data_IF_650138719239
#
_entry.id   IF_650138719239
#
_cell.length_a   1.000
_cell.length_b   1.000
_cell.length_c   1.000
_cell.angle_alpha   90.00
_cell.angle_beta   90.00
_cell.angle_gamma   90.00
#
_symmetry.space_group_name_H-M   'P 1'
#
loop_
_entity.id
_entity.type
_entity.pdbx_description
1 polymer ?
#
# COMPACT_ATOMS: atom_id res chain seq x y z
N UNK A 1 22.55 10.50 -16.33
CA UNK A 1 21.35 9.95 -15.95
C UNK A 1 20.73 10.74 -14.77
N UNK A 2 19.45 11.13 -15.27
CA UNK A 2 18.86 12.51 -14.32
C UNK A 2 18.08 11.51 -13.04
N UNK A 3 18.50 12.13 -12.23
CA UNK A 3 17.10 12.11 -10.87
C UNK A 3 16.20 11.81 -11.37
N UNK A 4 15.55 10.56 -11.21
CA UNK A 4 14.17 10.50 -11.52
C UNK A 4 13.66 10.43 -9.99
N UNK A 5 13.08 11.54 -9.39
CA UNK A 5 12.32 11.85 -8.29
C UNK A 5 11.22 10.68 -8.53
N UNK A 6 11.31 9.39 -8.15
CA UNK A 6 10.27 8.09 -8.71
C UNK A 6 9.05 8.81 -8.10
N UNK A 7 8.05 8.58 -8.80
CA UNK A 7 7.10 9.24 -9.75
C UNK A 7 6.20 9.12 -8.38
N UNK A 8 6.32 9.10 -6.87
CA UNK A 8 5.35 8.71 -5.97
C UNK A 8 4.53 9.20 -6.02
N UNK A 9 4.66 10.72 -6.11
CA UNK A 9 3.63 11.92 -6.11
C UNK A 9 2.33 11.37 -7.26
N UNK A 10 2.48 11.17 -8.62
CA UNK A 10 1.65 10.41 -9.48
C UNK A 10 1.16 9.08 -9.26
N UNK A 11 1.86 8.38 -8.64
CA UNK A 11 1.31 7.09 -8.43
C UNK A 11 0.32 7.50 -7.08
N UNK A 12 0.80 8.25 -6.05
CA UNK A 12 -0.36 8.54 -5.20
C UNK A 12 -1.35 9.26 -5.35
N UNK A 13 -1.48 10.54 -6.37
CA UNK A 13 -2.27 10.96 -6.81
C UNK A 13 -3.46 10.05 -7.45
N UNK A 14 -2.71 9.20 -8.37
CA UNK A 14 -3.52 8.19 -9.01
C UNK A 14 -4.29 7.43 -8.14
N UNK A 15 -4.21 6.49 -6.89
CA UNK A 15 -4.36 5.71 -5.65
C UNK A 15 -5.47 6.29 -5.42
N UNK A 16 -4.98 7.77 -4.65
CA UNK A 16 -6.25 8.41 -3.70
C UNK A 16 -7.56 8.84 -5.16
N UNK A 17 -6.95 9.18 -5.78
CA UNK A 17 -8.41 9.27 -7.02
C UNK A 17 -9.17 8.03 -7.39
N UNK A 18 -8.42 6.90 -7.33
CA UNK A 18 -8.97 5.85 -7.65
C UNK A 18 -9.82 5.51 -6.14
N UNK A 19 -9.61 5.85 -5.00
CA UNK A 19 -9.87 5.10 -4.10
C UNK A 19 -11.37 5.96 -3.58
N UNK A 20 -10.97 7.27 -3.41
CA UNK A 20 -12.01 8.60 -3.76
C UNK A 20 -12.97 8.35 -4.38
N UNK A 21 -13.15 7.92 -5.64
CA UNK A 21 -13.68 7.64 -6.70
C UNK A 21 -14.53 6.06 -6.21
N UNK A 22 -14.26 4.91 -5.61
CA UNK A 22 -14.39 4.09 -5.09
C UNK A 22 -14.92 4.01 -3.55
N UNK A 23 -14.88 4.82 -2.73
CA UNK A 23 -15.44 5.18 -1.59
C UNK A 23 -14.31 6.41 -1.08
N UNK A 24 -15.13 7.76 -0.47
CA UNK A 24 -14.42 9.15 -0.02
C UNK A 24 -14.26 8.12 1.18
N UNK A 25 -15.09 7.14 1.85
CA UNK A 25 -14.46 7.01 3.59
C UNK A 25 -13.58 6.53 3.09
N UNK A 26 -12.93 5.42 2.35
CA UNK A 26 -11.37 4.97 2.50
C UNK A 26 -10.62 6.17 2.53
N UNK A 27 -10.50 6.91 1.97
CA UNK A 27 -8.96 7.75 2.46
C UNK A 27 -8.47 8.28 4.30
N UNK A 28 -9.78 7.90 4.85
CA UNK A 28 -9.38 7.58 6.32
C UNK A 28 -8.19 7.24 6.92
N UNK A 29 -8.03 5.64 5.61
CA UNK A 29 -7.51 4.92 5.53
C UNK A 29 -5.55 5.39 5.94
N UNK A 30 -5.58 6.82 5.03
CA UNK A 30 -4.47 7.35 4.78
C UNK A 30 -3.03 7.16 5.89
N UNK A 31 -3.28 7.81 6.82
CA UNK A 31 -2.76 7.83 8.06
C UNK A 31 -2.30 6.33 9.01
N UNK A 32 -3.56 5.54 8.81
CA UNK A 32 -2.73 4.38 9.28
C UNK A 32 -1.89 3.44 8.74
N UNK A 33 -2.32 3.73 7.11
CA UNK A 33 -1.20 3.10 6.11
C UNK A 33 0.29 3.76 6.57
N UNK A 34 0.61 4.97 7.10
CA UNK A 34 1.71 5.77 7.16
C UNK A 34 2.24 5.31 8.68
N UNK A 35 1.22 5.18 9.34
CA UNK A 35 1.92 4.41 10.29
C UNK A 35 1.84 3.05 10.50
N UNK A 36 1.50 2.15 9.85
CA UNK A 36 2.12 0.80 9.97
C UNK A 36 3.44 0.03 9.13
N UNK A 37 3.95 1.40 8.24
CA UNK A 37 5.21 1.43 7.50
C UNK A 37 6.46 1.09 8.79
N UNK A 38 6.04 1.75 9.96
CA UNK A 38 6.90 1.64 11.11
C UNK A 38 7.37 0.48 11.38
N UNK A 39 5.96 -0.47 11.25
CA UNK A 39 6.12 -2.49 11.64
C UNK A 39 6.73 -2.80 10.58
N UNK A 40 6.96 -2.29 9.40
CA UNK A 40 7.57 -3.60 8.09
C UNK A 40 6.36 -3.57 7.19
N UNK A 41 7.67 -4.12 6.12
CA UNK A 41 6.41 -4.78 4.92
C UNK A 41 5.70 -5.79 5.19
N UNK A 42 5.87 -6.55 6.02
CA UNK A 42 5.19 -7.55 6.31
C UNK A 42 3.33 -6.94 7.39
N UNK A 43 4.08 -5.99 8.33
CA UNK A 43 2.60 -5.66 8.94
C UNK A 43 1.97 -4.36 7.81
N UNK A 44 2.79 -3.65 6.61
CA UNK A 44 1.80 -3.19 5.97
C UNK A 44 1.10 -3.97 4.84
N UNK A 45 1.40 -5.06 4.49
CA UNK A 45 0.80 -5.54 3.09
C UNK A 45 -0.71 -6.58 3.87
N UNK A 46 -0.32 -7.02 5.39
CA UNK A 46 -1.19 -8.07 6.10
C UNK A 46 -2.38 -6.65 6.57
N UNK A 47 -2.35 -5.31 6.31
CA UNK A 47 -3.24 -4.74 6.62
C UNK A 47 -4.38 -4.67 5.69
N UNK A 48 -4.20 -4.98 4.18
CA UNK A 48 -4.97 -5.55 3.37
C UNK A 48 -6.11 -6.51 4.10
N UNK A 49 -5.40 -7.90 4.24
CA UNK A 49 -5.60 -9.16 4.65
C UNK A 49 -7.03 -8.98 6.04
N UNK A 50 -6.23 -7.93 6.75
CA UNK A 50 -7.31 -7.45 8.24
C UNK A 50 -8.55 -7.25 8.01
N UNK A 51 -8.29 -6.18 6.55
CA UNK A 51 -9.52 -5.35 6.24
C UNK A 51 -10.59 -6.21 5.36
N UNK A 52 -10.03 -7.14 4.64
CA UNK A 52 -10.41 -8.10 3.54
C UNK A 52 -11.16 -9.31 4.52
N UNK A 53 -11.87 -9.04 4.76
CA UNK A 53 -12.66 -10.33 5.98
C UNK A 53 -14.18 -11.18 5.58
N UNK A 54 -13.58 -12.04 6.17
CA UNK A 54 -15.46 -12.74 5.34
C UNK A 54 -16.41 -12.12 5.77
N UNK A 55 -16.30 -11.66 7.18
CA UNK A 55 -17.17 -10.20 7.94
C UNK A 55 -17.11 -9.14 6.98
N UNK A 56 -16.54 -8.64 6.67
CA UNK A 56 -15.83 -7.00 6.53
C UNK A 56 -16.80 -6.46 5.56
N UNK A 57 -17.50 -5.41 6.47
CA UNK A 57 -18.66 -4.02 5.32
C UNK A 57 -17.83 -3.91 4.25
N UNK A 58 -18.41 -3.51 3.15
CA UNK A 58 -18.38 -2.94 2.34
C UNK A 58 -17.40 -1.81 2.42
N UNK A 59 -17.31 -0.81 3.38
CA UNK A 59 -16.77 0.40 4.07
C UNK A 59 -14.98 -0.25 3.82
N UNK A 60 -14.84 -1.46 4.52
CA UNK A 60 -13.42 -1.77 5.37
C UNK A 60 -12.91 -2.45 3.89
N UNK A 61 -13.57 -3.42 2.42
CA UNK A 61 -13.37 -3.48 1.47
C UNK A 61 -12.98 -2.59 0.77
N UNK A 62 -13.43 -1.20 0.55
CA UNK A 62 -12.60 -0.20 0.21
C UNK A 62 -11.32 -0.03 1.22
N UNK A 63 -11.42 0.10 2.31
CA UNK A 63 -10.07 0.54 2.50
C UNK A 63 -9.17 -0.74 2.44
N UNK A 64 -9.51 -2.08 2.26
CA UNK A 64 -8.58 -2.89 1.94
C UNK A 64 -7.79 -2.85 0.38
N UNK A 65 -8.93 -2.45 -0.18
CA UNK A 65 -8.51 -2.17 -1.60
C UNK A 65 -7.87 -1.26 -2.34
N UNK A 66 -7.88 0.06 -1.09
CA UNK A 66 -6.73 1.28 -1.39
C UNK A 66 -5.29 0.90 -0.21
N UNK A 67 -5.57 -0.17 0.67
CA UNK A 67 -3.90 -0.88 0.84
C UNK A 67 -3.49 -1.74 -0.42
N UNK A 68 -4.67 -2.09 -0.88
CA UNK A 68 -4.18 -2.68 -2.04
C UNK A 68 -3.47 -2.40 -3.42
N UNK A 69 -3.91 -1.09 -3.24
CA UNK A 69 -3.78 -0.39 -4.08
C UNK A 69 -2.08 0.06 -4.29
N UNK A 70 -2.06 0.33 -3.02
CA UNK A 70 -0.59 1.24 -2.67
C UNK A 70 0.52 0.09 -2.64
N UNK A 71 0.17 -0.97 -1.94
CA UNK A 71 1.02 -2.07 -1.99
C UNK A 71 1.24 -2.92 -4.03
N UNK A 72 0.74 -2.90 -4.29
CA UNK A 72 0.76 -2.83 -6.05
C UNK A 72 1.21 -1.80 -6.92
N UNK A 73 1.50 -0.43 -5.97
CA UNK A 73 2.19 0.62 -7.34
C UNK A 73 3.82 0.08 -6.40
N UNK A 74 3.61 -0.14 -5.26
CA UNK A 74 5.28 -0.42 -4.36
C UNK A 74 6.03 -1.77 -5.54
N UNK A 75 4.89 -2.67 -5.66
CA UNK A 75 5.62 -4.20 -5.69
C UNK A 75 5.83 -4.34 -7.13
N UNK A 76 4.98 -3.66 -7.93
CA UNK A 76 4.50 -4.02 -9.52
C UNK A 76 4.82 -2.95 -10.29
N UNK A 77 5.15 -1.49 -9.77
CA UNK A 77 5.32 -0.60 -10.76
C UNK A 77 6.56 0.35 -10.31
N UNK A 78 6.99 0.40 -8.89
CA UNK A 78 8.24 1.19 -8.78
C UNK A 78 9.44 0.36 -8.45
N UNK A 79 9.30 -0.42 -7.49
CA UNK A 79 10.59 -1.15 -6.96
C UNK A 79 11.35 -2.34 -8.29
N UNK A 80 10.54 -2.44 -8.88
CA UNK A 80 11.21 -3.58 -10.22
C UNK A 80 11.86 -2.45 -11.46
N UNK A 81 11.89 -1.15 -11.21
CA UNK A 81 12.42 -0.45 -12.28
C UNK A 81 13.95 -0.39 -11.25
N UNK A 82 14.11 -0.25 -10.08
CA UNK A 82 15.01 0.05 -9.49
C UNK A 82 16.43 -1.86 -9.29
N UNK A 83 15.20 -2.84 -9.77
CA UNK A 83 15.90 -4.44 -9.86
C UNK A 83 15.43 -5.15 -8.74
N UNK A 84 14.47 -4.77 -7.69
CA UNK A 84 14.00 -5.09 -6.48
C UNK A 84 12.38 -5.79 -6.74
N UNK A 85 12.44 -6.79 -6.10
CA UNK A 85 11.38 -7.66 -6.11
C UNK A 85 10.90 -8.15 -4.60
N UNK A 86 9.70 -7.88 -4.89
CA UNK A 86 9.24 -8.34 -3.03
C UNK A 86 7.43 -8.84 -3.57
N UNK A 87 6.81 -9.57 -2.99
CA UNK A 87 5.66 -10.28 -3.03
C UNK A 87 4.53 -9.39 -3.59
N UNK A 88 3.92 -10.01 -5.32
CA UNK A 88 2.77 -9.26 -5.42
C UNK A 88 1.59 -9.35 -4.91
N UNK A 89 1.72 -11.08 -4.43
CA UNK A 89 0.01 -11.35 -3.88
C UNK A 89 -0.78 -10.52 -3.00
N UNK A 90 -1.87 -10.43 -3.27
CA UNK A 90 -2.70 -9.69 -2.16
C UNK A 90 -3.96 -10.89 -2.38
N UNK A 91 -4.06 -11.14 -1.13
CA UNK A 91 -5.09 -12.09 -0.28
C UNK A 91 -6.30 -11.79 0.38
N UNK A 92 -7.20 -13.05 0.50
CA UNK A 92 -8.07 -12.24 1.33
C UNK A 92 -8.00 -13.31 2.68
N UNK A 93 -8.86 -12.87 3.82
CA UNK A 93 -8.54 -13.79 4.89
C UNK A 93 -9.40 -15.19 4.70
N UNK A 94 -9.78 -15.35 3.58
CA UNK A 94 -10.28 -16.65 3.10
C UNK A 94 -9.53 -17.68 2.99
N UNK A 95 -8.18 -17.38 2.41
CA UNK A 95 -7.39 -18.16 1.79
C UNK A 95 -6.41 -19.11 3.18
N UNK A 96 -5.48 -20.22 2.92
CA UNK A 96 -5.02 -21.02 3.81
C UNK A 96 -4.14 -20.14 4.64
N UNK A 97 -3.88 -20.54 5.85
CA UNK A 97 -2.54 -19.73 6.86
C UNK A 97 -1.72 -20.38 6.33
N UNK A 98 -1.46 -21.48 5.36
CA UNK A 98 -0.38 -21.86 5.06
C UNK A 98 0.32 -20.51 3.87
N UNK A 99 -1.01 -20.43 2.57
CA UNK A 99 -0.85 -19.33 1.97
C UNK A 99 -0.28 -17.95 2.63
N UNK A 100 -0.45 -17.14 3.40
CA UNK A 100 -0.47 -16.03 4.40
C UNK A 100 0.91 -16.10 4.64
N UNK A 101 1.41 -17.40 5.37
CA UNK A 101 3.08 -17.80 5.88
C UNK A 101 3.41 -17.50 4.72
N UNK A 102 3.50 -18.46 3.42
CA UNK A 102 4.76 -18.28 2.44
C UNK A 102 4.73 -17.14 1.48
N UNK A 103 3.96 -15.81 2.06
CA UNK A 103 4.12 -14.47 1.89
C UNK A 103 4.67 -13.90 2.37
N UNK A 104 4.93 -14.11 3.72
CA UNK A 104 5.12 -13.17 4.86
C UNK A 104 6.84 -13.57 4.93
N UNK A 105 7.74 -15.71 5.18
CA UNK A 105 8.42 -15.42 4.66
C UNK A 105 9.11 -15.21 3.39
N UNK A 106 8.66 -15.22 2.38
CA UNK A 106 9.31 -14.58 1.20
C UNK A 106 9.72 -12.81 1.44
N UNK A 107 8.96 -12.26 2.42
CA UNK A 107 8.94 -10.92 2.91
C UNK A 107 10.14 -10.95 3.94
N UNK A 108 10.36 -11.64 4.71
CA UNK A 108 11.37 -12.15 5.65
C UNK A 108 12.80 -12.54 5.15
N UNK A 109 12.89 -12.93 4.16
CA UNK A 109 14.02 -14.09 3.25
C UNK A 109 14.67 -12.93 2.23
N UNK A 110 13.38 -11.48 1.86
CA UNK A 110 14.43 -10.08 1.41
C UNK A 110 16.06 -9.63 1.97
N UNK A 111 16.95 -10.00 1.30
CA UNK A 111 18.13 -9.28 2.40
C UNK A 111 18.23 -7.85 2.20
N UNK A 112 19.49 -7.44 3.47
CA UNK A 112 19.09 -6.78 4.37
C UNK A 112 18.56 -4.80 3.07
N UNK A 113 19.84 -5.03 1.88
CA UNK A 113 19.62 -3.68 1.37
C UNK A 113 17.75 -3.85 0.65
N UNK A 114 17.61 -4.92 0.06
CA UNK A 114 16.09 -4.46 -0.57
C UNK A 114 15.24 -4.54 0.58
N UNK A 115 15.25 -5.07 1.42
CA UNK A 115 13.97 -4.84 2.61
C UNK A 115 14.35 -3.24 3.05
N UNK A 116 15.47 -2.67 3.14
CA UNK A 116 15.19 -1.34 3.82
C UNK A 116 15.02 -0.52 2.63
N UNK A 117 15.66 -0.21 1.43
CA UNK A 117 15.26 0.11 0.28
C UNK A 117 13.49 0.25 -0.56
N UNK A 118 12.83 -1.02 -0.08
CA UNK A 118 12.01 -0.91 -0.37
C UNK A 118 10.40 -0.30 0.79
N UNK A 119 11.19 -0.77 2.21
CA UNK A 119 10.49 0.25 2.98
C UNK A 119 10.74 1.83 3.09
N UNK A 120 11.61 2.45 2.91
CA UNK A 120 12.00 3.88 2.80
C UNK A 120 11.30 4.15 1.78
N UNK A 121 11.10 3.40 0.12
CA UNK A 121 10.29 3.97 -0.46
C UNK A 121 8.69 3.82 -0.47
N UNK A 122 8.15 2.19 0.20
CA UNK A 122 7.00 2.60 0.70
C UNK A 122 6.57 3.50 1.94
N UNK A 123 7.75 3.97 2.64
CA UNK A 123 7.29 5.29 3.61
C UNK A 123 6.88 6.42 2.87
N UNK A 124 8.02 6.77 2.04
CA UNK A 124 7.56 7.99 1.01
C UNK A 124 6.56 8.13 0.20
N UNK A 125 6.15 7.06 -0.34
CA UNK A 125 5.10 6.64 -1.33
C UNK A 125 3.73 6.74 -0.18
N UNK A 126 3.79 6.28 0.76
CA UNK A 126 2.79 6.84 1.95
C UNK A 126 2.67 7.96 2.41
N UNK A 127 3.74 8.79 2.67
CA UNK A 127 3.36 10.04 3.02
C UNK A 127 3.04 11.11 1.50
N UNK A 128 3.35 10.52 0.41
CA UNK A 128 2.44 11.08 -0.87
C UNK A 128 1.08 11.08 -0.81
N UNK A 129 0.84 10.03 -0.35
CA UNK A 129 -0.64 9.14 -0.23
C UNK A 129 -1.24 10.38 0.36
N UNK A 130 -1.01 10.51 1.87
CA UNK A 130 -1.58 11.34 3.01
C UNK A 130 -1.56 13.08 2.79
N UNK A 131 -0.39 13.12 2.10
CA UNK A 131 -0.62 14.59 1.39
C UNK A 131 -1.77 14.72 0.35
N UNK A 132 -1.64 13.59 -0.54
CA UNK A 132 -2.92 13.63 -1.11
C UNK A 132 -4.24 13.91 -0.76
N UNK A 133 -4.21 12.77 0.10
CA UNK A 133 -5.68 12.85 0.52
C UNK A 133 -5.99 13.56 1.39
N UNK A 134 -5.25 14.37 2.01
CA UNK A 134 -5.40 15.68 2.82
C UNK A 134 -5.73 16.68 1.68
N UNK A 135 -4.71 17.05 0.87
CA UNK A 135 -5.05 18.08 -0.48
C UNK A 135 -6.60 17.85 -0.42
N UNK A 136 -7.18 16.76 -1.06
CA UNK A 136 -8.36 16.32 -1.89
C UNK A 136 -9.97 16.48 -0.81
N UNK A 137 -9.38 16.70 1.00
CA UNK A 137 -10.65 16.61 1.80
C UNK A 137 -11.64 17.88 1.89
N UNK A 138 -10.81 19.21 0.84
CA UNK A 138 -11.55 20.42 1.20
C UNK A 138 -12.01 20.47 -0.26
N UNK A 139 -11.93 19.20 -1.24
CA UNK A 139 -12.46 19.83 -2.49
C UNK A 139 -13.81 19.12 -2.99
N UNK A 140 -14.42 19.06 -2.31
CA UNK A 140 -15.79 18.09 -2.25
C UNK A 140 -16.82 19.00 -2.90
N UNK A 141 -16.96 20.30 -2.31
CA UNK A 141 -17.73 21.63 -2.33
C UNK A 141 -17.75 22.53 -3.89
N UNK A 142 -17.11 22.38 -5.17
CA UNK A 142 -16.89 23.07 -6.13
C UNK A 142 -17.48 21.96 -7.28
#
# INVERSE_FOLDING_TARGET
MGWHSFDLDHHAQRIVLAARRRDPKSLNQAYKLRATCAYGLERFWGEHLRLNGAKSSQEDKSKAAFVADVWKALSVEILPKAGIRIPTELLSNTQSERQIQDVAERLWDLNSYDRQVALAVLTNLSDAVVWWTQRLKGGADT
#
